data_IF_699991577457
#
_entry.id   IF_699991577457
#
_cell.length_a   1.000
_cell.length_b   1.000
_cell.length_c   1.000
_cell.angle_alpha   90.00
_cell.angle_beta   90.00
_cell.angle_gamma   90.00
#
_symmetry.space_group_name_H-M   'P 1'
#
loop_
_entity.id
_entity.type
_entity.pdbx_description
1 polymer ?
#
# COMPACT_ATOMS: atom_id res chain seq x y z
N UNK A 1 -0.99 -14.27 22.39
CA UNK A 1 -0.44 -12.61 22.50
C UNK A 1 -0.13 -11.95 21.16
N UNK A 2 -0.74 -11.38 20.18
CA UNK A 2 -0.04 -10.63 19.23
C UNK A 2 0.96 -9.50 19.46
N UNK A 3 2.03 -9.43 19.28
CA UNK A 3 3.01 -8.65 19.39
C UNK A 3 2.68 -7.47 18.05
N UNK A 4 2.43 -6.62 18.86
CA UNK A 4 1.80 -5.35 18.18
C UNK A 4 3.43 -3.93 17.72
N UNK A 5 3.62 -3.98 16.21
CA UNK A 5 4.65 -2.86 15.83
C UNK A 5 3.94 -1.32 16.29
N UNK A 6 5.00 -0.94 16.69
CA UNK A 6 4.73 0.57 16.57
C UNK A 6 4.44 1.68 15.10
N UNK A 7 2.97 2.33 15.79
CA UNK A 7 2.99 3.48 14.64
C UNK A 7 3.47 4.53 13.85
N UNK A 8 4.73 4.12 13.38
CA UNK A 8 5.25 5.12 12.86
C UNK A 8 5.40 5.44 11.62
N UNK A 9 4.21 6.62 11.81
CA UNK A 9 3.96 7.16 10.26
C UNK A 9 3.48 6.56 8.68
N UNK A 10 2.12 6.98 9.04
CA UNK A 10 1.40 6.08 7.68
C UNK A 10 1.77 6.66 6.32
N UNK A 11 3.27 6.79 6.20
CA UNK A 11 3.41 7.31 4.59
C UNK A 11 3.81 6.55 3.52
N UNK A 12 3.39 5.06 3.69
CA UNK A 12 3.77 3.87 2.78
C UNK A 12 2.19 3.79 1.46
N UNK A 13 2.64 4.79 0.49
CA UNK A 13 1.62 5.53 -0.49
C UNK A 13 1.01 4.27 -1.31
N UNK A 14 1.73 3.28 -1.61
CA UNK A 14 1.15 2.23 -1.75
C UNK A 14 0.64 1.34 -1.00
N UNK A 15 0.41 0.88 0.40
CA UNK A 15 0.06 0.33 1.36
C UNK A 15 -1.65 1.19 1.44
N UNK A 16 -1.28 2.62 2.19
CA UNK A 16 -2.31 3.31 2.08
C UNK A 16 -3.75 3.25 0.51
N UNK A 17 -3.19 3.01 -0.51
CA UNK A 17 -4.20 2.25 -1.50
C UNK A 17 -4.55 1.27 -1.62
N UNK A 18 -3.76 0.10 -1.18
CA UNK A 18 -4.13 -1.29 -0.29
C UNK A 18 -5.34 -1.13 0.71
N UNK A 19 -5.24 -0.11 1.66
CA UNK A 19 -5.87 0.13 2.81
C UNK A 19 -7.20 0.87 1.84
N UNK A 20 -7.00 1.62 1.01
CA UNK A 20 -8.25 2.12 0.56
C UNK A 20 -9.60 1.10 -0.24
N UNK A 21 -8.86 0.35 -1.10
CA UNK A 21 -9.43 -0.96 -2.08
C UNK A 21 -10.14 -1.66 -0.90
N UNK A 22 -9.32 -1.85 -0.33
CA UNK A 22 -10.35 -2.58 1.23
C UNK A 22 -11.48 -2.56 2.06
N UNK A 23 -10.80 -0.94 2.26
CA UNK A 23 -12.20 0.08 3.09
C UNK A 23 -13.22 0.35 2.45
N UNK A 24 -13.36 -0.15 0.97
CA UNK A 24 -14.64 0.50 -0.23
C UNK A 24 -14.72 -0.56 -1.11
N UNK A 25 -14.27 -1.90 -0.51
CA UNK A 25 -14.39 -3.03 -1.52
C UNK A 25 -15.88 -3.38 -1.49
N UNK A 26 -16.99 -2.93 -0.91
CA UNK A 26 -18.14 -3.38 -1.60
C UNK A 26 -18.63 -2.89 -2.54
N UNK A 27 -18.66 -1.21 -2.65
CA UNK A 27 -18.63 -0.06 -3.42
C UNK A 27 -17.96 -0.21 -4.95
N UNK A 28 -16.55 -0.77 -4.92
CA UNK A 28 -16.14 -0.51 -5.79
C UNK A 28 -16.25 -1.81 -6.83
N UNK A 29 -16.24 -3.14 -6.20
CA UNK A 29 -16.20 -4.44 -6.19
C UNK A 29 -17.59 -4.20 -7.64
N UNK A 30 -18.73 -4.19 -7.35
CA UNK A 30 -20.12 -3.78 -7.65
C UNK A 30 -20.12 -2.95 -8.78
N UNK A 31 -18.66 -2.13 -9.36
CA UNK A 31 -18.66 -1.77 -10.93
C UNK A 31 -17.87 -1.66 -11.36
N UNK A 32 -16.23 -2.08 -10.63
CA UNK A 32 -15.03 -1.80 -11.05
C UNK A 32 -14.34 -2.79 -10.67
N UNK A 33 -13.25 -3.48 -11.35
CA UNK A 33 -12.58 -4.14 -11.14
C UNK A 33 -11.29 -4.05 -10.52
N UNK A 34 -11.44 -3.82 -9.26
CA UNK A 34 -10.30 -3.27 -8.49
C UNK A 34 -9.04 -4.26 -8.01
N UNK A 35 -8.90 -5.53 -9.00
CA UNK A 35 -7.92 -6.83 -8.65
C UNK A 35 -7.11 -6.19 -9.77
N UNK A 36 -7.09 -5.67 -10.65
CA UNK A 36 -6.15 -5.15 -11.65
C UNK A 36 -5.07 -4.19 -10.82
N UNK A 37 -5.89 -3.01 -10.18
CA UNK A 37 -4.63 -2.12 -8.98
C UNK A 37 -4.29 -2.51 -8.06
N UNK A 38 -4.74 -3.72 -7.79
CA UNK A 38 -4.48 -4.22 -6.46
C UNK A 38 -3.44 -5.40 -7.23
N UNK A 39 -3.15 -6.08 -7.96
CA UNK A 39 -2.22 -6.74 -8.84
C UNK A 39 -1.26 -5.68 -8.99
N UNK A 40 -1.41 -4.10 -9.66
CA UNK A 40 0.38 -3.67 -10.23
C UNK A 40 0.42 -3.51 -8.53
N UNK A 41 0.22 -3.33 -7.57
CA UNK A 41 0.60 -2.50 -5.97
C UNK A 41 1.16 -3.78 -5.44
N UNK A 42 0.34 -5.18 -5.82
CA UNK A 42 1.71 -6.65 -5.07
C UNK A 42 2.65 -6.78 -6.56
N UNK A 43 2.60 -6.46 -7.32
CA UNK A 43 3.55 -7.07 -8.56
C UNK A 43 4.76 -6.13 -8.30
N UNK A 44 4.88 -4.78 -7.81
CA UNK A 44 5.59 -3.77 -7.15
C UNK A 44 6.37 -3.73 -6.12
N UNK A 45 5.44 -4.67 -5.40
CA UNK A 45 6.10 -5.39 -3.93
C UNK A 45 7.46 -6.14 -4.72
N UNK A 46 6.79 -7.03 -5.58
CA UNK A 46 7.15 -8.66 -5.69
C UNK A 46 8.36 -8.46 -6.40
N UNK A 47 8.60 -7.19 -7.12
CA UNK A 47 9.75 -6.42 -7.44
C UNK A 47 10.66 -6.31 -7.05
N UNK A 48 10.18 -5.26 -5.75
CA UNK A 48 11.24 -4.82 -4.93
C UNK A 48 11.67 -6.22 -4.02
N UNK A 49 11.45 -7.10 -3.48
CA UNK A 49 11.06 -8.28 -2.75
C UNK A 49 12.81 -9.16 -4.35
N UNK A 50 12.35 -9.02 -5.49
CA UNK A 50 13.01 -10.07 -6.20
C UNK A 50 14.41 -9.29 -6.69
N UNK A 51 14.03 -7.71 -6.87
CA UNK A 51 15.54 -7.31 -7.26
C UNK A 51 15.72 -6.14 -6.26
N UNK A 52 15.40 -6.02 -5.50
CA UNK A 52 15.62 -4.73 -4.31
C UNK A 52 16.89 -4.48 -4.33
N UNK A 53 17.76 -5.64 -4.18
CA UNK A 53 19.34 -5.92 -3.62
C UNK A 53 20.23 -4.91 -5.20
N UNK A 54 19.10 -4.71 -6.13
CA UNK A 54 20.12 -4.06 -7.51
C UNK A 54 19.60 -2.61 -7.93
N UNK A 55 18.86 -2.15 -6.78
CA UNK A 55 18.41 -0.98 -6.80
C UNK A 55 17.87 0.09 -5.58
N UNK A 56 17.43 -0.79 -4.59
CA UNK A 56 17.69 0.13 -3.36
C UNK A 56 18.93 0.69 -3.10
N UNK A 57 18.61 2.03 -2.58
CA UNK A 57 20.36 2.44 -2.16
C UNK A 57 20.96 1.86 -0.92
N UNK A 58 20.63 1.18 -0.47
CA UNK A 58 21.67 0.32 0.86
C UNK A 58 21.19 -1.00 0.98
N UNK A 59 21.80 -1.66 1.40
CA UNK A 59 21.28 -3.52 2.02
C UNK A 59 20.73 -2.95 2.98
N UNK A 60 20.65 -1.75 3.84
CA UNK A 60 19.28 -1.72 5.05
C UNK A 60 18.12 -1.69 4.42
N UNK A 61 18.34 -0.44 3.73
CA UNK A 61 17.19 -0.13 3.03
C UNK A 61 16.31 -1.59 2.67
N UNK A 62 16.64 -2.88 2.08
CA UNK A 62 15.82 -4.21 1.85
C UNK A 62 15.60 -4.96 2.91
N UNK A 63 16.27 -4.60 4.18
CA UNK A 63 15.93 -4.86 5.60
C UNK A 63 14.44 -4.40 6.33
N UNK A 64 14.99 -2.62 6.10
CA UNK A 64 13.76 -1.47 5.88
C UNK A 64 12.28 -1.89 4.95
N UNK A 65 12.67 -2.50 4.29
CA UNK A 65 11.59 -3.34 2.98
C UNK A 65 10.44 -4.38 3.84
N UNK A 66 11.63 -5.35 4.19
CA UNK A 66 10.99 -6.35 4.83
C UNK A 66 10.10 -6.19 6.13
N UNK A 67 10.78 -5.36 7.13
CA UNK A 67 9.96 -4.83 8.19
C UNK A 67 8.70 -4.20 7.91
N UNK A 68 8.87 -3.55 7.20
CA UNK A 68 7.59 -2.60 6.91
C UNK A 68 6.29 -3.91 6.60
N UNK A 69 7.13 -4.86 5.79
CA UNK A 69 5.82 -5.92 4.84
C UNK A 69 5.47 -6.50 6.01
N UNK A 70 5.99 -6.96 7.28
CA UNK A 70 5.65 -7.53 8.63
C UNK A 70 4.74 -6.67 8.98
N UNK A 71 5.45 -5.64 9.36
CA UNK A 71 4.74 -4.23 9.99
C UNK A 71 3.27 -4.35 9.74
N UNK A 72 2.96 -4.42 8.11
CA UNK A 72 1.36 -4.09 7.65
C UNK A 72 1.38 -5.10 7.42
N UNK A 73 1.78 -6.59 8.39
CA UNK A 73 1.06 -7.87 7.65
C UNK A 73 -1.00 -7.67 7.56
N UNK A 74 -0.84 -7.27 8.28
CA UNK A 74 -2.78 -6.89 8.53
C UNK A 74 -3.38 -7.21 6.99
N UNK A 75 -2.94 -5.79 6.23
CA UNK A 75 -3.54 -5.01 5.35
C UNK A 75 -3.27 -6.37 4.23
N UNK A 76 -2.31 -6.94 4.16
CA UNK A 76 -2.05 -7.91 3.20
C UNK A 76 -2.74 -9.09 3.58
N UNK A 77 -2.84 -9.85 4.84
CA UNK A 77 -3.77 -10.53 5.13
C UNK A 77 -5.51 -10.09 4.66
N UNK A 78 -5.75 -9.44 5.05
CA UNK A 78 -7.22 -8.90 4.58
C UNK A 78 -7.32 -8.54 2.78
N UNK A 79 -5.97 -8.28 2.47
CA UNK A 79 -5.94 -8.56 1.20
C UNK A 79 -6.27 -9.90 0.52
N UNK A 80 -5.07 -10.50 1.66
CA UNK A 80 -5.20 -11.95 1.00
C UNK A 80 -6.72 -13.02 0.85
N UNK A 81 -7.59 -12.60 2.31
CA UNK A 81 -9.02 -12.87 2.50
C UNK A 81 -9.91 -12.26 1.32
N UNK A 82 -10.04 -11.27 0.76
CA UNK A 82 -10.88 -10.58 0.04
C UNK A 82 -10.79 -11.07 -1.39
N UNK A 83 -9.28 -12.12 -1.79
CA UNK A 83 -9.17 -11.82 -3.14
C UNK A 83 -9.52 -13.89 -2.85
N UNK A 84 -9.16 -14.33 -2.39
CA UNK A 84 -9.38 -15.37 -1.73
C UNK A 84 -10.89 -15.84 -2.01
N UNK A 85 -11.48 -15.21 -0.92
CA UNK A 85 -13.00 -14.85 -1.38
C UNK A 85 -13.69 -15.03 -2.74
N UNK A 86 -13.30 -13.78 -3.45
CA UNK A 86 -13.73 -13.26 -5.07
C UNK A 86 -13.17 -15.12 -6.01
N UNK A 87 -12.12 -15.11 -5.67
CA UNK A 87 -11.28 -16.58 -6.86
C UNK A 87 -12.03 -18.03 -6.52
N UNK A 88 -12.69 -18.23 -5.29
CA UNK A 88 -13.61 -19.36 -5.07
C UNK A 88 -15.21 -19.19 -5.48
N UNK A 89 -15.13 -17.82 -5.52
CA UNK A 89 -16.68 -17.52 -5.73
C UNK A 89 -16.96 -17.86 -7.15
N UNK A 90 -17.93 -18.02 -7.75
CA UNK A 90 -18.67 -17.45 -9.17
C UNK A 90 -19.05 -16.25 -9.18
N UNK A 91 -18.32 -15.44 -10.43
CA UNK A 91 -18.47 -14.03 -10.49
C UNK A 91 -17.56 -13.72 -11.65
N UNK A 92 -17.79 -12.54 -12.48
CA UNK A 92 -16.86 -11.83 -12.94
C UNK A 92 -15.53 -11.64 -12.63
N UNK A 93 -15.48 -11.26 -11.61
CA UNK A 93 -14.14 -11.25 -11.09
C UNK A 93 -13.42 -11.72 -10.68
N UNK A 94 -13.52 -13.24 -11.09
CA UNK A 94 -12.87 -14.78 -10.38
C UNK A 94 -11.49 -14.79 -11.11
N UNK A 95 -11.33 -14.59 -12.20
CA UNK A 95 -9.88 -14.84 -13.00
C UNK A 95 -9.19 -13.55 -12.47
N UNK A 96 -9.48 -12.16 -12.61
CA UNK A 96 -8.64 -10.67 -11.86
C UNK A 96 -8.08 -11.54 -10.36
N UNK A 97 -9.12 -11.62 -9.71
CA UNK A 97 -8.59 -11.93 -8.11
C UNK A 97 -7.66 -13.13 -8.16
N UNK A 98 -8.05 -14.52 -8.74
CA UNK A 98 -7.30 -15.28 -8.91
C UNK A 98 -5.89 -15.02 -9.15
N UNK A 99 -5.55 -14.09 -10.00
CA UNK A 99 -4.03 -13.56 -9.92
C UNK A 99 -3.25 -12.69 -9.05
N UNK A 100 -4.49 -12.13 -8.62
CA UNK A 100 -3.59 -11.48 -7.44
C UNK A 100 -3.45 -12.59 -6.27
N UNK A 101 -4.26 -13.36 -5.92
CA UNK A 101 -3.64 -14.24 -5.14
C UNK A 101 -2.80 -15.31 -5.22
N UNK A 102 -2.55 -15.53 -6.08
CA UNK A 102 -1.36 -16.23 -7.14
C UNK A 102 0.19 -15.14 -6.31
N UNK A 103 0.18 -13.90 -7.29
CA UNK A 103 1.17 -12.82 -6.86
C UNK A 103 1.18 -12.30 -5.89
N UNK A 104 0.54 -12.64 -4.81
CA UNK A 104 0.63 -12.39 -3.11
C UNK A 104 1.47 -13.54 -2.66
N UNK A 105 1.84 -14.75 -3.31
CA UNK A 105 2.74 -16.19 -2.39
C UNK A 105 3.71 -15.72 -1.72
N UNK A 106 4.75 -14.60 -2.28
CA UNK A 106 6.27 -14.41 -1.44
C UNK A 106 5.72 -13.30 -0.75
N UNK A 107 5.15 -12.49 -0.66
CA UNK A 107 4.51 -11.50 0.49
C UNK A 107 3.82 -12.27 1.58
N UNK A 108 3.39 -13.61 1.27
CA UNK A 108 2.75 -14.29 2.65
C UNK A 108 3.57 -15.19 2.57
N UNK A 109 4.90 -15.50 2.21
CA UNK A 109 5.63 -16.47 2.22
C UNK A 109 7.00 -15.80 3.69
N UNK A 110 6.86 -14.82 3.31
CA UNK A 110 7.68 -13.00 4.39
C UNK A 110 6.94 -13.36 5.68
N UNK A 111 5.66 -13.12 5.38
CA UNK A 111 4.77 -12.70 6.45
C UNK A 111 5.29 -14.47 8.16
N UNK A 112 4.56 -14.86 7.01
CA UNK A 112 4.59 -16.47 7.28
C UNK A 112 5.81 -16.96 8.23
N UNK A 113 6.80 -16.67 7.43
CA UNK A 113 8.26 -17.01 8.16
C UNK A 113 8.44 -16.16 9.38
N UNK A 114 8.51 -14.43 9.49
CA UNK A 114 8.80 -13.69 10.35
C UNK A 114 8.02 -13.53 11.53
N UNK A 115 6.52 -13.46 11.68
CA UNK A 115 6.15 -13.34 11.98
C UNK A 115 6.27 -14.44 13.39
N UNK A 116 5.95 -15.70 13.15
CA UNK A 116 6.24 -16.73 14.39
C UNK A 116 8.19 -16.30 14.83
N UNK A 117 9.04 -15.80 14.29
CA UNK A 117 10.03 -15.92 14.76
C UNK A 117 10.13 -14.58 15.95
N UNK A 118 9.48 -13.61 15.16
CA UNK A 118 9.42 -12.57 16.19
C UNK A 118 8.69 -12.58 17.47
N UNK A 119 7.54 -13.50 17.65
CA UNK A 119 6.80 -13.49 18.37
C UNK A 119 7.95 -14.90 19.50
N UNK A 120 8.57 -15.34 19.02
CA UNK A 120 9.44 -16.89 20.07
C UNK A 120 10.75 -15.40 20.50
N UNK A 121 11.14 -14.86 19.51
CA UNK A 121 12.10 -13.39 20.24
C UNK A 121 11.43 -12.54 21.52
N UNK A 122 10.58 -12.09 21.53
CA UNK A 122 9.45 -11.64 22.32
C UNK A 122 9.28 -12.28 23.89
N UNK A 123 8.83 -13.19 23.51
CA UNK A 123 8.74 -14.32 24.32
C UNK A 123 9.97 -15.21 25.13
N UNK A 124 11.21 -14.82 24.63
CA UNK A 124 12.31 -15.62 24.90
C UNK A 124 12.87 -14.61 25.94
N UNK A 125 12.46 -13.11 25.13
CA UNK A 125 13.32 -12.10 26.09
C UNK A 125 12.19 -11.15 27.18
N UNK A 126 11.28 -11.94 27.05
CA UNK A 126 10.06 -11.30 28.16
C UNK A 126 9.87 -9.92 27.51
N UNK A 127 9.53 -9.80 26.33
CA UNK A 127 8.76 -8.35 26.29
C UNK A 127 7.09 -8.28 25.25
N UNK A 128 6.85 -7.71 25.64
CA UNK A 128 5.37 -7.66 24.62
C UNK A 128 5.61 -6.85 23.75
N UNK A 129 6.18 -6.08 23.63
CA UNK A 129 6.65 -5.35 22.03
C UNK A 129 7.90 -5.09 21.88
N UNK A 130 8.30 -5.14 20.61
CA UNK A 130 9.64 -5.45 19.92
C UNK A 130 9.94 -4.24 19.51
N UNK A 131 10.69 -3.21 19.42
CA UNK A 131 11.69 -1.48 18.85
C UNK A 131 11.56 -2.58 17.42
N UNK A 132 11.33 -1.48 16.26
CA UNK A 132 12.15 -1.56 15.10
C UNK A 132 13.67 -1.89 15.18
N UNK A 133 14.49 -1.24 16.12
CA UNK A 133 15.68 -2.15 15.48
C UNK A 133 15.97 -3.76 16.01
N UNK A 134 14.94 -4.25 17.33
CA UNK A 134 14.78 -5.66 17.44
C UNK A 134 14.47 -6.57 16.50
N UNK A 135 13.10 -6.14 15.57
CA UNK A 135 12.69 -6.48 14.33
C UNK A 135 13.66 -6.68 13.28
N UNK A 136 14.52 -5.97 13.44
CA UNK A 136 15.24 -5.79 12.11
C UNK A 136 16.45 -6.91 12.47
N UNK A 137 17.01 -6.76 13.65
CA UNK A 137 17.92 -7.62 13.95
C UNK A 137 17.41 -9.32 13.56
N UNK A 138 15.58 -9.35 14.63
CA UNK A 138 15.29 -10.95 13.64
C UNK A 138 15.38 -11.33 12.45
N UNK A 139 15.16 -10.10 11.37
CA UNK A 139 15.00 -10.15 9.94
C UNK A 139 16.64 -10.67 9.41
N UNK A 140 17.61 -9.67 9.93
CA UNK A 140 19.08 -10.18 9.19
C UNK A 140 19.96 -11.23 9.94
N UNK A 141 18.95 -11.78 10.79
CA UNK A 141 19.55 -13.22 11.47
C UNK A 141 18.86 -14.50 10.78
N UNK A 142 17.86 -14.18 9.78
CA UNK A 142 16.96 -15.21 9.59
C UNK A 142 16.97 -14.94 7.73
N UNK A 143 17.69 -14.28 7.21
CA UNK A 143 17.34 -14.29 5.62
C UNK A 143 18.02 -15.90 5.14
N UNK A 144 18.85 -16.38 5.46
CA UNK A 144 18.81 -17.71 4.86
C UNK A 144 18.11 -18.95 4.98
N UNK A 145 17.31 -18.79 5.77
CA UNK A 145 15.87 -19.67 6.02
C UNK A 145 14.84 -19.68 5.57
N UNK A 146 15.17 -18.19 4.85
CA UNK A 146 13.47 -17.84 4.36
C UNK A 146 13.48 -18.09 2.98
N UNK A 147 12.37 -19.12 2.57
CA UNK A 147 11.88 -19.20 1.03
C UNK A 147 11.48 -18.50 0.19
N UNK A 148 12.00 -18.01 -1.19
CA UNK A 148 10.85 -17.37 -1.85
C UNK A 148 10.69 -18.09 -3.47
N UNK A 149 9.56 -17.80 -4.00
CA UNK A 149 9.03 -18.30 -5.29
C UNK A 149 9.85 -17.31 -6.72
N UNK A 150 10.35 -17.76 -7.56
CA UNK A 150 10.64 -17.18 -8.16
C UNK A 150 9.56 -16.25 -9.10
N UNK A 151 9.09 -15.31 -9.66
CA UNK A 151 7.79 -15.05 -9.82
C UNK A 151 8.21 -14.16 -11.59
N UNK A 152 7.18 -14.68 -12.35
CA UNK A 152 7.36 -14.84 -14.00
C UNK A 152 6.82 -13.19 -14.14
N UNK A 153 7.47 -12.69 -14.91
CA UNK A 153 6.87 -11.55 -15.66
C UNK A 153 7.21 -10.38 -15.27
N UNK A 154 8.12 -10.13 -14.07
CA UNK A 154 7.79 -8.95 -13.42
C UNK A 154 8.89 -7.67 -14.21
N UNK A 155 9.69 -8.13 -15.11
CA UNK A 155 10.38 -6.98 -16.21
C UNK A 155 9.26 -7.15 -17.27
N UNK A 156 8.08 -7.46 -17.27
CA UNK A 156 6.64 -6.76 -17.85
C UNK A 156 6.26 -5.90 -17.73
N UNK A 157 6.79 -4.68 -17.87
CA UNK A 157 6.08 -3.39 -17.49
C UNK A 157 5.71 -2.48 -18.69
N UNK A 158 4.97 -1.32 -19.04
CA UNK A 158 4.76 -0.69 -20.00
C UNK A 158 5.62 0.37 -19.35
N UNK A 159 6.80 0.55 -21.19
CA UNK A 159 7.65 1.16 -21.18
C UNK A 159 7.32 2.61 -20.91
N UNK A 160 8.21 3.79 -20.03
CA UNK A 160 7.94 4.86 -20.10
C UNK A 160 7.31 5.50 -21.60
N UNK A 161 6.58 6.30 -21.16
CA UNK A 161 5.90 7.22 -22.30
C UNK A 161 5.95 8.70 -22.44
N UNK A 162 6.37 9.48 -23.11
CA UNK A 162 6.23 11.11 -22.67
C UNK A 162 4.89 11.68 -22.54
N UNK A 163 4.01 10.74 -23.63
CA UNK A 163 2.77 11.07 -23.46
C UNK A 163 1.81 9.47 -22.89
N UNK A 164 1.77 9.55 -21.61
CA UNK A 164 0.68 8.47 -20.92
C UNK A 164 -0.38 8.55 -21.53
N UNK A 165 -0.88 7.30 -21.58
CA UNK A 165 -2.33 7.20 -21.65
C UNK A 165 -3.13 8.21 -20.88
N UNK A 166 -3.03 8.18 -19.44
CA UNK A 166 -3.60 8.75 -18.76
C UNK A 166 -3.45 10.62 -18.93
N UNK A 167 -2.40 10.79 -19.65
CA UNK A 167 -2.11 12.07 -19.06
C UNK A 167 -3.26 13.46 -19.74
N UNK A 168 -4.23 12.95 -20.51
CA UNK A 168 -6.14 13.33 -20.13
C UNK A 168 -6.51 13.64 -19.59
N UNK A 169 -6.77 12.13 -18.65
CA UNK A 169 -7.43 12.29 -17.68
C UNK A 169 -6.53 13.40 -16.28
N UNK A 170 -5.30 13.01 -16.07
CA UNK A 170 -4.44 13.94 -15.26
C UNK A 170 -4.69 15.30 -15.47
N UNK A 171 -4.65 15.73 -16.93
CA UNK A 171 -5.18 17.20 -17.14
C UNK A 171 -6.78 17.66 -16.66
N UNK A 172 -7.50 16.60 -16.95
CA UNK A 172 -8.52 17.68 -16.54
C UNK A 172 -9.12 16.96 -14.98
N UNK A 173 -8.03 16.37 -14.01
CA UNK A 173 -8.46 16.52 -12.85
C UNK A 173 -7.52 17.61 -12.50
N UNK A 174 -6.65 18.34 -13.01
CA UNK A 174 -5.59 19.44 -12.56
C UNK A 174 -6.92 20.41 -12.72
N UNK A 175 -7.57 20.56 -13.93
CA UNK A 175 -8.05 21.79 -14.28
C UNK A 175 -9.67 21.31 -13.80
N UNK A 176 -10.04 20.32 -13.13
CA UNK A 176 -11.25 20.40 -12.06
C UNK A 176 -10.54 20.99 -10.50
N UNK A 177 -9.93 20.39 -9.99
CA UNK A 177 -9.06 20.90 -9.27
C UNK A 177 -9.16 22.66 -9.02
N UNK A 178 -8.35 23.11 -9.63
CA UNK A 178 -8.18 24.52 -10.01
C UNK A 178 -9.31 25.19 -10.25
N UNK A 179 -10.55 25.09 -10.63
CA UNK A 179 -11.81 25.53 -10.67
C UNK A 179 -12.59 25.37 -9.85
N UNK A 180 -12.06 24.27 -8.55
CA UNK A 180 -12.93 24.58 -7.98
C UNK A 180 -12.07 25.49 -7.01
N UNK A 181 -10.87 25.25 -6.30
CA UNK A 181 -10.16 26.16 -5.25
C UNK A 181 -10.69 27.84 -6.08
N UNK A 182 -10.42 27.86 -7.40
CA UNK A 182 -10.82 29.22 -7.76
C UNK A 182 -12.05 29.25 -7.05
N UNK A 183 -13.03 29.22 -7.35
CA UNK A 183 -14.64 29.14 -6.88
C UNK A 183 -14.11 29.60 -5.43
N UNK A 184 -13.85 28.57 -5.01
CA UNK A 184 -14.31 28.49 -3.07
C UNK A 184 -13.58 30.07 -2.69
N UNK A 185 -12.00 30.17 -2.92
CA UNK A 185 -11.40 31.40 -2.91
C UNK A 185 -11.76 32.58 -3.34
N UNK A 186 -12.60 32.55 -4.43
CA UNK A 186 -12.99 33.86 -4.71
C UNK A 186 -14.73 34.31 -3.91
N UNK A 187 -15.07 32.72 -3.42
CA UNK A 187 -16.45 32.74 -2.35
C UNK A 187 -15.71 33.55 -1.34
N UNK A 188 -14.58 32.82 -0.77
CA UNK A 188 -13.87 33.55 0.95
C UNK A 188 -13.63 34.40 0.73
N UNK A 189 -13.60 35.28 -0.72
CA UNK A 189 -12.80 36.52 -0.57
C UNK A 189 -14.02 37.66 -0.87
N UNK A 190 -15.18 36.98 -1.31
CA UNK A 190 -16.67 38.07 -1.32
C UNK A 190 -17.00 38.17 -0.19
N UNK A 191 -17.04 37.04 0.40
CA UNK A 191 -17.60 36.96 1.62
C UNK A 191 -16.83 38.03 3.03
N UNK A 192 -15.49 38.39 3.49
CA UNK A 192 -14.39 38.91 3.66
C UNK A 192 -14.99 40.57 2.71
N UNK A 193 -14.92 40.80 2.35
CA UNK A 193 -15.25 42.41 1.09
C UNK A 193 -17.02 42.72 2.09
N UNK A 194 -17.18 41.93 1.87
CA UNK A 194 -18.96 42.05 2.50
C UNK A 194 -18.79 42.50 3.91
N UNK A 195 -18.09 41.16 4.97
CA UNK A 195 -18.01 41.60 5.84
C UNK A 195 -17.59 43.22 6.53
N UNK A 196 -16.14 43.49 5.86
CA UNK A 196 -15.48 44.89 5.78
C UNK A 196 -16.12 45.74 5.63
N UNK A 197 -17.38 45.94 4.46
CA UNK A 197 -18.68 46.45 4.40
C UNK A 197 -19.37 47.13 5.21
N UNK A 198 -19.87 45.73 6.14
CA UNK A 198 -20.54 45.86 7.14
C UNK A 198 -20.24 46.76 7.96
N UNK A 199 -18.99 46.08 8.47
CA UNK A 199 -18.24 47.23 10.01
C UNK A 199 -18.13 48.51 9.68
N UNK A 200 -17.56 48.99 7.87
CA UNK A 200 -17.28 50.17 7.98
C UNK A 200 -18.61 51.00 7.96
N UNK A 201 -19.70 50.43 7.74
CA UNK A 201 -21.25 51.24 8.23
C UNK A 201 -21.56 51.15 9.19
N UNK A 202 -21.09 50.88 10.68
CA UNK A 202 -20.98 51.23 11.75
C UNK A 202 -20.68 51.82 12.30
N UNK A 203 -19.52 52.97 11.78
CA UNK A 203 -18.52 54.20 12.30
C UNK A 203 -18.99 55.39 11.98
#
# INVERSE_FOLDING_TARGET
MSATLDNGCDNDALINLLKFLLSNETSLLAKHNIFQLALQVVNLFNMFITYGDTFLPTPSSYDELYYEIIRMHQVFDNLYCMVLRVSTNTGQWKEPASKVTHSLVNVRAIINHFNPKIESYAAVNHISQLSEDQVLEVVRSNYDTLTLKLQDGLDQFERYSEQPREAGFFKELVRSISLNVRKNVSLSTMSQDVLLKEFSSIS
#
